data_IF_645087470182
#
_entry.id   IF_645087470182
#
_cell.length_a   1.000
_cell.length_b   1.000
_cell.length_c   1.000
_cell.angle_alpha   90.00
_cell.angle_beta   90.00
_cell.angle_gamma   90.00
#
_symmetry.space_group_name_H-M   'P 1'
#
loop_
_entity.id
_entity.type
_entity.pdbx_description
1 polymer ?
#
# COMPACT_ATOMS: atom_id res chain seq x y z
N UNK A 1 3.95 -15.99 11.94
CA UNK A 1 4.07 -15.87 10.49
C UNK A 1 5.54 -16.54 9.66
N UNK A 2 5.81 -15.89 8.43
CA UNK A 2 6.42 -16.66 7.78
C UNK A 2 8.55 -16.84 7.67
N UNK A 3 8.64 -15.32 8.30
CA UNK A 3 9.42 -15.22 8.93
C UNK A 3 10.22 -16.30 10.31
N UNK A 4 9.51 -16.38 11.19
CA UNK A 4 9.58 -17.15 11.66
C UNK A 4 9.86 -19.06 11.84
N UNK A 5 8.93 -19.31 10.85
CA UNK A 5 8.97 -20.45 10.30
C UNK A 5 10.25 -20.85 9.33
N UNK A 6 10.36 -19.80 8.37
CA UNK A 6 11.72 -20.31 7.47
C UNK A 6 13.00 -19.82 8.01
N UNK A 7 12.90 -18.92 9.68
CA UNK A 7 13.84 -19.07 10.13
C UNK A 7 14.95 -17.52 9.10
N UNK A 8 14.11 -16.63 8.82
CA UNK A 8 15.09 -15.75 8.17
C UNK A 8 15.34 -14.32 9.39
N UNK A 9 16.96 -14.09 9.21
CA UNK A 9 17.22 -13.47 9.98
C UNK A 9 16.95 -11.88 9.07
N UNK A 10 16.50 -11.77 7.90
CA UNK A 10 15.47 -10.56 7.23
C UNK A 10 14.39 -11.23 5.99
N UNK A 11 12.85 -11.09 5.94
CA UNK A 11 12.83 -10.99 5.63
C UNK A 11 11.66 -9.54 4.65
N UNK A 12 11.92 -9.87 3.32
CA UNK A 12 11.70 -8.41 2.84
C UNK A 12 10.46 -8.61 2.17
N UNK A 13 9.55 -7.63 2.37
CA UNK A 13 8.21 -8.17 1.81
C UNK A 13 8.37 -7.66 0.40
N UNK A 14 7.10 -8.45 -0.46
CA UNK A 14 7.52 -8.33 -1.76
C UNK A 14 6.12 -7.98 -2.26
N UNK A 15 5.50 -7.35 -3.73
CA UNK A 15 4.41 -7.89 -4.01
C UNK A 15 4.73 -8.10 -5.70
N UNK A 16 3.88 -9.17 -6.22
CA UNK A 16 4.12 -8.91 -7.70
C UNK A 16 4.34 -7.48 -8.37
N UNK A 17 5.13 -7.61 -9.37
CA UNK A 17 5.04 -6.35 -10.18
C UNK A 17 5.16 -6.83 -11.78
N UNK A 18 5.30 -5.84 -12.69
CA UNK A 18 5.78 -5.62 -14.09
C UNK A 18 6.81 -5.51 -14.14
N UNK A 19 7.42 -5.77 -15.25
CA UNK A 19 9.22 -5.37 -15.57
C UNK A 19 8.99 -4.02 -16.12
N UNK A 20 9.88 -3.52 -15.92
CA UNK A 20 10.40 -2.16 -15.90
C UNK A 20 9.37 -1.41 -14.69
N UNK A 21 8.74 -1.82 -13.88
CA UNK A 21 7.95 -0.56 -12.77
C UNK A 21 8.94 0.07 -11.99
N UNK A 22 8.44 0.85 -11.59
CA UNK A 22 9.32 1.83 -10.79
C UNK A 22 9.31 1.66 -9.60
N UNK A 23 10.30 -0.05 -9.21
CA UNK A 23 9.89 -0.57 -8.07
C UNK A 23 10.95 -1.58 -7.74
N UNK A 24 11.88 -1.73 -6.79
CA UNK A 24 13.27 -2.44 -6.86
C UNK A 24 12.79 -3.95 -6.96
N UNK A 25 13.52 -4.95 -7.68
CA UNK A 25 13.53 -6.30 -8.09
C UNK A 25 14.23 -6.74 -6.86
N UNK A 26 13.56 -7.80 -6.53
CA UNK A 26 14.37 -9.23 -5.34
C UNK A 26 15.33 -9.62 -6.12
N UNK A 27 16.49 -9.82 -5.81
CA UNK A 27 17.37 -10.75 -6.55
C UNK A 27 18.13 -11.84 -5.96
N UNK A 28 18.59 -12.85 -6.04
CA UNK A 28 19.67 -13.93 -6.19
C UNK A 28 20.99 -13.12 -7.30
N UNK A 29 21.59 -12.47 -6.07
CA UNK A 29 23.25 -12.18 -6.48
C UNK A 29 23.83 -12.77 -6.50
N UNK A 30 24.85 -13.31 -7.11
CA UNK A 30 26.36 -13.91 -7.36
C UNK A 30 27.68 -13.14 -7.37
N UNK A 31 28.35 -13.15 -6.32
CA UNK A 31 29.44 -12.39 -6.20
C UNK A 31 30.82 -13.01 -7.27
N UNK A 32 31.82 -11.81 -7.56
CA UNK A 32 33.10 -12.43 -8.48
C UNK A 32 33.25 -13.96 -7.30
N UNK A 33 34.00 -13.93 -6.12
CA UNK A 33 34.44 -15.06 -5.36
C UNK A 33 32.97 -16.60 -5.32
N UNK A 34 31.89 -16.41 -5.57
CA UNK A 34 30.72 -17.65 -6.41
C UNK A 34 30.29 -17.37 -5.29
N UNK A 35 30.13 -16.83 -3.98
CA UNK A 35 29.25 -16.08 -3.18
C UNK A 35 27.79 -16.09 -3.38
N UNK A 36 26.52 -16.32 -2.59
CA UNK A 36 25.55 -15.89 -3.36
C UNK A 36 24.75 -15.17 -2.06
N UNK A 37 23.84 -13.92 -2.40
CA UNK A 37 23.19 -13.45 -1.67
C UNK A 37 21.76 -12.99 -2.32
N UNK A 38 20.73 -13.24 -1.39
CA UNK A 38 19.82 -11.94 -1.88
C UNK A 38 19.37 -10.56 -1.09
N UNK A 39 19.17 -10.14 -2.35
CA UNK A 39 18.69 -8.42 -1.71
C UNK A 39 18.17 -7.89 -2.92
N UNK A 40 17.64 -6.27 -2.84
CA UNK A 40 17.03 -5.71 -3.70
C UNK A 40 18.10 -5.01 -4.85
N UNK A 41 17.76 -4.70 -6.15
CA UNK A 41 18.86 -4.32 -6.99
C UNK A 41 17.34 -2.88 -7.50
N UNK A 42 17.43 -1.90 -7.50
CA UNK A 42 16.73 -0.69 -8.26
C UNK A 42 16.46 -0.68 -9.44
N UNK A 43 14.92 -0.43 -9.77
CA UNK A 43 14.66 -0.57 -10.82
C UNK A 43 15.24 -0.21 -11.99
N UNK A 44 16.17 0.97 -11.63
CA UNK A 44 17.04 1.35 -12.79
C UNK A 44 18.55 0.38 -13.29
N UNK A 45 18.63 -0.46 -12.26
CA UNK A 45 20.47 -1.19 -12.54
C UNK A 45 19.85 -2.07 -12.63
N UNK A 46 18.50 -2.95 -12.32
CA UNK A 46 17.76 -4.33 -12.55
C UNK A 46 18.15 -4.50 -14.25
N UNK A 47 17.81 -4.04 -15.00
CA UNK A 47 17.39 -4.10 -16.52
C UNK A 47 18.44 -3.93 -17.06
N UNK A 48 19.72 -3.18 -16.84
CA UNK A 48 21.25 -3.22 -17.27
C UNK A 48 21.65 -4.79 -16.71
N UNK A 49 21.63 -4.77 -15.33
CA UNK A 49 22.49 -5.89 -15.14
C UNK A 49 21.76 -7.48 -15.66
N UNK A 50 20.29 -7.72 -15.60
CA UNK A 50 20.25 -8.52 -16.34
C UNK A 50 20.56 -8.81 -17.69
N UNK A 51 20.81 -7.89 -18.69
CA UNK A 51 21.18 -7.83 -20.50
C UNK A 51 22.48 -8.14 -20.13
N UNK A 52 23.57 -8.04 -19.03
CA UNK A 52 24.73 -8.14 -18.83
C UNK A 52 25.06 -9.19 -18.29
N UNK A 53 23.81 -9.79 -18.12
CA UNK A 53 23.88 -11.52 -17.12
C UNK A 53 23.45 -12.23 -16.90
N UNK A 54 22.06 -12.42 -17.29
CA UNK A 54 21.18 -13.42 -17.38
C UNK A 54 20.03 -13.77 -18.68
N UNK A 55 19.81 -12.04 -19.36
CA UNK A 55 18.95 -12.40 -20.07
C UNK A 55 19.11 -10.83 -21.09
N UNK A 56 19.67 -10.75 -22.38
CA UNK A 56 20.36 -10.19 -23.27
C UNK A 56 18.96 -9.09 -23.48
N UNK A 57 17.61 -9.55 -23.20
CA UNK A 57 16.59 -8.83 -22.97
C UNK A 57 16.27 -7.81 -22.06
N UNK A 58 16.67 -7.90 -21.12
CA UNK A 58 16.44 -6.85 -19.68
C UNK A 58 15.57 -7.75 -18.71
N UNK A 59 15.44 -6.48 -18.34
CA UNK A 59 13.81 -6.99 -17.52
C UNK A 59 12.37 -7.02 -18.06
N UNK A 60 12.05 -8.42 -18.37
CA UNK A 60 10.94 -8.88 -18.69
C UNK A 60 9.78 -9.95 -18.57
N UNK A 61 8.47 -9.50 -18.35
CA UNK A 61 7.79 -10.33 -18.22
C UNK A 61 7.94 -11.94 -18.63
N UNK A 62 7.23 -12.62 -17.35
CA UNK A 62 7.06 -14.24 -17.39
C UNK A 62 5.49 -14.49 -18.46
N UNK A 63 5.81 -15.69 -18.69
CA UNK A 63 4.18 -16.09 -19.24
C UNK A 63 2.86 -15.76 -18.32
N UNK A 64 2.63 -15.50 -17.69
CA UNK A 64 1.94 -14.83 -16.24
C UNK A 64 1.70 -13.77 -16.14
N UNK A 65 2.26 -12.47 -17.10
CA UNK A 65 2.45 -11.73 -16.91
C UNK A 65 3.39 -10.72 -16.13
N UNK A 66 3.88 -10.83 -15.43
CA UNK A 66 4.79 -10.61 -14.09
C UNK A 66 6.10 -10.30 -14.09
N UNK A 67 6.88 -10.16 -13.80
CA UNK A 67 8.24 -9.83 -13.48
C UNK A 67 8.66 -10.93 -12.92
N UNK A 68 9.91 -12.15 -12.79
CA UNK A 68 10.14 -13.10 -12.26
C UNK A 68 10.80 -12.61 -10.85
N UNK A 69 11.38 -11.59 -10.98
CA UNK A 69 11.55 -10.83 -9.62
C UNK A 69 10.47 -10.33 -9.27
N UNK A 70 10.22 -10.46 -7.70
CA UNK A 70 9.35 -10.18 -7.07
C UNK A 70 9.78 -8.55 -6.94
N UNK A 71 8.57 -7.65 -6.79
CA UNK A 71 8.76 -6.11 -6.64
C UNK A 71 9.07 -5.72 -4.62
N UNK A 72 10.14 -5.34 -4.90
CA UNK A 72 10.53 -4.95 -3.22
C UNK A 72 9.72 -3.69 -2.22
N UNK A 73 9.02 -3.63 -1.72
CA UNK A 73 8.06 -2.51 -1.10
C UNK A 73 8.80 -2.22 0.17
N UNK A 74 10.07 -2.11 0.13
CA UNK A 74 10.46 -1.51 1.54
C UNK A 74 9.91 -1.83 3.18
N UNK A 75 9.23 -2.83 2.85
CA UNK A 75 8.50 -3.09 4.44
C UNK A 75 9.83 -4.36 4.64
N UNK A 76 10.39 -4.00 6.01
CA UNK A 76 11.55 -5.23 5.91
C UNK A 76 11.66 -6.04 7.68
N UNK A 77 11.23 -6.97 7.84
CA UNK A 77 10.95 -7.53 8.81
C UNK A 77 12.42 -8.57 9.38
N UNK A 78 13.10 -7.92 10.05
CA UNK A 78 14.46 -8.62 10.71
C UNK A 78 14.24 -9.50 11.72
N UNK A 79 14.80 -10.36 11.93
CA UNK A 79 15.40 -10.87 13.58
C UNK A 79 16.61 -10.33 14.39
N UNK A 80 15.45 -9.98 15.59
CA UNK A 80 16.60 -8.42 16.57
C UNK A 80 17.68 -9.14 16.70
N UNK A 81 18.28 -10.53 16.96
CA UNK A 81 19.33 -11.03 17.18
C UNK A 81 20.16 -10.55 16.16
N UNK A 82 19.96 -10.88 15.07
CA UNK A 82 20.59 -10.56 13.90
C UNK A 82 20.79 -9.39 13.65
N UNK A 83 19.93 -8.20 13.94
CA UNK A 83 19.95 -7.11 13.36
C UNK A 83 20.66 -6.40 14.68
N UNK A 84 20.71 -6.51 16.13
CA UNK A 84 21.56 -6.45 16.87
C UNK A 84 22.71 -6.25 16.82
N UNK A 85 23.63 -7.69 16.84
CA UNK A 85 24.59 -8.51 16.21
C UNK A 85 25.29 -7.36 14.77
N UNK A 86 24.85 -6.92 14.03
CA UNK A 86 24.80 -6.23 12.77
C UNK A 86 25.39 -5.09 13.19
N UNK A 87 24.44 -4.48 13.80
CA UNK A 87 24.58 -3.40 14.07
C UNK A 87 25.82 -2.98 15.09
N UNK A 88 25.90 -3.82 16.14
CA UNK A 88 27.03 -3.04 16.73
C UNK A 88 28.28 -4.17 16.15
N UNK A 89 28.63 -4.82 15.56
CA UNK A 89 29.61 -5.07 13.76
C UNK A 89 30.04 -3.96 13.01
N UNK A 90 28.58 -3.25 12.90
CA UNK A 90 28.85 -1.79 11.56
C UNK A 90 28.87 -1.02 12.29
N UNK A 91 28.33 -0.73 13.69
CA UNK A 91 27.93 0.62 14.18
C UNK A 91 27.16 1.41 12.78
N UNK A 92 26.38 0.54 12.88
CA UNK A 92 25.19 1.21 12.03
C UNK A 92 25.56 1.55 10.53
N UNK A 93 26.66 1.56 9.98
CA UNK A 93 27.17 1.98 8.56
C UNK A 93 26.75 0.62 7.42
N UNK A 94 25.86 1.09 6.60
CA UNK A 94 25.50 0.09 5.43
C UNK A 94 26.38 0.79 4.24
N UNK A 95 26.28 -0.35 2.49
CA UNK A 95 27.19 0.26 1.67
C UNK A 95 26.30 1.71 1.67
N UNK A 96 27.15 2.72 0.77
CA UNK A 96 26.75 3.84 0.20
C UNK A 96 27.32 3.65 -1.36
N UNK A 97 26.24 4.27 -2.00
CA UNK A 97 26.37 4.61 -3.48
C UNK A 97 26.26 6.23 -3.81
N UNK A 98 26.56 6.44 -5.00
CA UNK A 98 25.97 8.24 -5.92
C UNK A 98 25.14 7.95 -6.87
N UNK A 99 23.95 8.65 -6.61
CA UNK A 99 22.77 8.67 -7.65
C UNK A 99 23.41 10.31 -8.77
N UNK A 100 24.32 10.31 -9.27
CA UNK A 100 24.19 11.77 -9.93
C UNK A 100 22.84 11.94 -10.87
N UNK A 101 22.36 13.31 -10.31
CA UNK A 101 21.06 13.57 -11.45
C UNK A 101 22.00 13.99 -12.66
N UNK A 102 22.07 14.20 -13.67
CA UNK A 102 23.20 14.78 -14.79
C UNK A 102 21.56 16.43 -15.71
N UNK A 103 22.62 16.74 -16.08
CA UNK A 103 21.20 18.03 -16.84
C UNK A 103 21.21 17.75 -18.01
N UNK A 104 21.41 16.66 -18.88
CA UNK A 104 21.53 15.94 -20.32
C UNK A 104 22.25 14.97 -20.37
N UNK A 105 21.62 14.31 -21.18
CA UNK A 105 22.58 12.72 -21.67
C UNK A 105 23.82 12.71 -22.07
N UNK A 106 24.66 13.96 -21.86
CA UNK A 106 26.02 13.99 -22.25
C UNK A 106 26.89 13.17 -20.71
N UNK A 107 25.92 13.44 -19.86
CA UNK A 107 26.72 13.54 -18.55
C UNK A 107 27.95 13.92 -17.87
N UNK A 108 28.19 15.10 -18.35
CA UNK A 108 29.25 16.16 -18.55
C UNK A 108 28.92 17.39 -16.93
N UNK A 109 27.97 17.55 -16.66
CA UNK A 109 27.78 18.40 -15.99
C UNK A 109 26.27 17.95 -14.82
N UNK A 110 26.13 17.90 -14.00
CA UNK A 110 25.01 17.62 -12.56
C UNK A 110 23.86 18.73 -12.58
N UNK A 111 22.85 18.18 -12.73
CA UNK A 111 21.26 19.41 -13.01
C UNK A 111 21.36 19.73 -11.17
N UNK A 112 22.27 19.48 -9.99
CA UNK A 112 22.31 19.43 -8.62
C UNK A 112 22.78 18.33 -7.79
N UNK A 113 23.79 19.18 -6.92
CA UNK A 113 24.70 18.47 -5.93
C UNK A 113 24.60 17.14 -5.79
N UNK A 114 25.26 16.11 -6.35
CA UNK A 114 25.86 14.60 -6.30
C UNK A 114 25.88 14.78 -4.04
N UNK A 115 25.66 13.59 -3.36
CA UNK A 115 25.53 13.10 -2.55
C UNK A 115 25.62 11.97 -2.21
N UNK A 116 26.20 11.22 -1.44
CA UNK A 116 26.32 10.15 -1.04
C UNK A 116 24.70 9.66 -0.37
N UNK A 117 24.52 8.68 -0.64
CA UNK A 117 23.79 7.75 -0.12
C UNK A 117 23.43 6.55 0.28
N UNK A 118 22.97 6.01 1.16
CA UNK A 118 22.23 4.40 1.55
C UNK A 118 21.26 4.08 1.38
N UNK A 119 20.93 2.56 1.17
CA UNK A 119 19.74 2.38 1.37
C UNK A 119 19.15 1.24 2.65
N UNK A 120 18.08 1.56 3.44
CA UNK A 120 18.21 0.74 4.35
C UNK A 120 17.81 -0.54 4.05
N UNK A 121 17.20 -1.46 3.04
CA UNK A 121 17.70 -2.49 2.27
C UNK A 121 18.78 -3.15 1.70
N UNK A 122 19.77 -2.31 2.17
CA UNK A 122 20.94 -3.04 1.74
C UNK A 122 21.89 -3.67 3.13
N UNK A 123 21.44 -3.45 4.30
CA UNK A 123 21.38 -3.87 5.60
C UNK A 123 21.68 -5.99 5.06
N UNK A 124 21.42 -6.47 4.44
CA UNK A 124 21.56 -7.84 3.97
C UNK A 124 22.56 -8.02 3.86
N UNK A 125 23.25 -7.19 3.13
CA UNK A 125 24.92 -7.25 2.54
C UNK A 125 25.65 -7.47 3.57
N UNK A 126 25.22 -7.02 4.80
CA UNK A 126 26.42 -6.64 5.75
C UNK A 126 26.51 -7.91 7.13
N UNK A 127 25.39 -9.19 6.43
CA UNK A 127 25.14 -10.20 7.19
C UNK A 127 26.27 -11.41 6.56
N UNK A 128 26.59 -12.67 8.12
CA UNK A 128 27.49 -13.71 7.41
C UNK A 128 26.50 -14.18 6.26
N UNK A 129 27.74 -14.83 5.49
CA UNK A 129 27.19 -15.92 4.20
C UNK A 129 26.04 -17.15 4.81
N UNK A 130 26.12 -16.95 6.04
CA UNK A 130 25.36 -18.33 6.29
C UNK A 130 23.25 -17.97 7.15
N UNK A 131 23.78 -16.46 6.86
CA UNK A 131 22.61 -15.85 7.25
C UNK A 131 21.17 -15.72 6.19
N UNK A 132 20.51 -16.20 6.77
CA UNK A 132 18.89 -16.50 6.19
C UNK A 132 18.23 -15.57 5.30
N UNK A 133 18.73 -14.95 4.49
CA UNK A 133 18.11 -13.68 3.94
C UNK A 133 16.98 -14.31 2.75
N UNK A 134 15.24 -13.82 2.49
CA UNK A 134 14.28 -14.01 1.91
C UNK A 134 13.62 -12.98 1.95
N UNK A 135 12.76 -13.61 1.47
CA UNK A 135 11.48 -12.44 0.96
C UNK A 135 9.87 -13.08 1.30
N UNK A 136 8.81 -11.91 1.03
CA UNK A 136 7.48 -12.65 1.43
C UNK A 136 6.58 -11.96 -0.01
N UNK A 137 6.24 -12.85 -0.68
CA UNK A 137 5.49 -12.25 -1.97
C UNK A 137 4.11 -12.10 -1.25
N UNK A 138 3.41 -10.99 -1.35
CA UNK A 138 1.75 -10.96 -0.66
C UNK A 138 1.04 -10.36 -2.20
N UNK A 139 0.01 -10.96 -2.56
CA UNK A 139 -0.30 -11.33 -3.98
C UNK A 139 -1.45 -10.43 -3.68
N UNK A 140 -2.15 -10.15 -2.70
CA UNK A 140 -3.23 -9.08 -2.38
C UNK A 140 -2.65 -7.54 -2.65
N UNK A 141 -2.12 -7.22 -2.71
CA UNK A 141 -1.32 -6.21 -3.72
C UNK A 141 -2.36 -4.81 -2.89
N UNK A 142 -3.36 -5.39 -3.36
CA UNK A 142 -4.52 -4.31 -2.77
C UNK A 142 -4.53 -4.60 -1.27
N UNK A 143 -3.96 -5.03 0.00
CA UNK A 143 -4.01 -5.15 1.22
C UNK A 143 -2.34 -4.63 1.52
N UNK A 144 -1.69 -4.94 0.92
CA UNK A 144 0.02 -4.58 1.17
C UNK A 144 0.47 -3.74 0.38
N UNK A 145 0.42 -2.99 -0.50
CA UNK A 145 0.83 -1.56 -1.38
C UNK A 145 0.05 -0.81 -1.68
N UNK A 146 0.36 0.53 -1.14
CA UNK A 146 -0.76 1.84 -1.10
C UNK A 146 0.35 2.98 -0.98
N UNK A 147 1.38 3.30 -2.00
CA UNK A 147 1.97 4.33 -1.62
C UNK A 147 1.57 4.90 -2.19
N UNK A 148 1.69 6.83 -1.21
CA UNK A 148 1.46 8.05 -1.97
C UNK A 148 2.89 8.64 -1.74
N UNK A 149 3.20 8.59 -3.46
CA UNK A 149 4.52 8.95 -3.88
C UNK A 149 4.76 10.04 -4.82
N UNK A 150 3.24 10.21 -5.73
CA UNK A 150 3.69 11.37 -7.16
C UNK A 150 2.45 12.21 -6.65
N UNK A 151 2.75 13.66 -7.50
CA UNK A 151 1.62 14.20 -7.36
C UNK A 151 0.78 14.15 -8.22
N UNK A 152 -0.14 14.90 -7.75
CA UNK A 152 -1.51 14.44 -8.56
C UNK A 152 -1.11 14.62 -10.66
N UNK A 153 -0.08 15.83 -10.69
CA UNK A 153 -0.07 15.90 -12.38
C UNK A 153 0.91 14.53 -12.77
N UNK A 154 1.90 14.10 -11.96
CA UNK A 154 2.47 12.69 -12.46
C UNK A 154 1.92 11.64 -12.01
N UNK A 155 0.67 11.42 -11.03
CA UNK A 155 -0.22 10.16 -10.99
C UNK A 155 -0.95 10.36 -12.36
N UNK A 156 -1.35 10.96 -13.07
CA UNK A 156 -2.23 11.43 -14.13
C UNK A 156 -1.32 10.90 -14.88
N UNK A 157 -0.27 11.19 -15.14
CA UNK A 157 0.52 11.08 -16.49
C UNK A 157 0.93 9.78 -16.40
N UNK A 158 1.35 9.05 -15.43
CA UNK A 158 1.49 7.42 -14.98
C UNK A 158 0.05 6.91 -15.70
N UNK A 159 -1.53 6.99 -14.92
CA UNK A 159 -2.30 6.85 -15.08
C UNK A 159 -2.47 6.55 -16.84
N UNK A 160 -2.13 7.55 -17.39
CA UNK A 160 -2.75 7.64 -19.24
C UNK A 160 -1.89 6.23 -19.70
N UNK A 161 -0.50 6.28 -19.14
CA UNK A 161 0.06 5.28 -19.41
C UNK A 161 -0.30 3.64 -18.81
N UNK A 162 -1.18 3.30 -17.79
CA UNK A 162 -1.78 2.26 -17.67
C UNK A 162 -0.85 1.72 -16.16
N UNK A 163 0.14 2.61 -15.76
CA UNK A 163 0.96 1.87 -14.50
C UNK A 163 0.06 2.59 -13.63
N UNK A 164 0.56 1.72 -12.38
CA UNK A 164 -0.52 2.53 -11.07
C UNK A 164 -0.03 3.78 -10.40
N UNK A 165 -0.67 4.76 -10.27
CA UNK A 165 -0.77 5.94 -10.65
C UNK A 165 -0.11 6.40 -8.71
N UNK A 166 0.22 5.67 -7.74
CA UNK A 166 -0.15 6.11 -6.43
C UNK A 166 0.20 7.60 -6.26
N UNK A 167 -1.06 8.36 -6.04
CA UNK A 167 -1.24 9.19 -5.97
C UNK A 167 -2.27 9.57 -4.46
N UNK A 168 -2.45 10.57 -4.15
CA UNK A 168 -3.08 10.31 -2.78
C UNK A 168 -4.22 10.14 -3.19
N UNK A 169 -5.06 10.24 -3.98
CA UNK A 169 -6.45 10.08 -4.38
C UNK A 169 -6.20 8.46 -4.74
N UNK A 170 -5.37 7.78 -4.91
CA UNK A 170 -5.15 6.31 -5.13
C UNK A 170 -4.72 5.76 -3.53
N UNK A 171 -4.25 6.57 -2.70
CA UNK A 171 -3.62 5.65 -1.74
C UNK A 171 -4.95 5.63 -0.78
N UNK A 172 -5.69 6.89 -0.72
CA UNK A 172 -7.23 6.93 -0.10
C UNK A 172 -7.96 5.88 -0.57
N UNK A 173 -8.48 5.48 -1.93
CA UNK A 173 -9.44 4.96 -2.37
C UNK A 173 -8.99 3.18 -2.26
N UNK A 174 -7.84 2.94 -1.81
CA UNK A 174 -6.97 1.42 -1.70
C UNK A 174 -7.44 1.08 -0.20
N UNK A 175 -7.67 1.75 0.88
CA UNK A 175 -7.99 1.73 1.97
C UNK A 175 -9.45 1.23 1.87
N UNK A 176 -10.74 2.49 1.58
CA UNK A 176 -11.94 1.30 1.28
C UNK A 176 -12.07 0.27 0.50
N UNK A 177 -11.31 0.10 -0.74
CA UNK A 177 -11.45 -1.35 -1.15
C UNK A 177 -10.80 -2.47 -0.45
N UNK A 178 -9.33 -2.30 0.20
CA UNK A 178 -9.05 -3.04 1.29
C UNK A 178 -10.52 -3.48 2.29
N UNK A 179 -10.98 -2.11 2.91
CA UNK A 179 -12.17 -2.85 3.89
C UNK A 179 -13.26 -3.61 3.48
N UNK A 180 -13.24 -3.57 2.13
CA UNK A 180 -14.66 -3.65 1.84
C UNK A 180 -14.27 -4.62 0.81
N UNK A 181 -12.99 -5.33 0.47
CA UNK A 181 -12.65 -6.52 0.42
C UNK A 181 -12.26 -7.59 1.46
N UNK A 182 -11.58 -7.30 2.67
CA UNK A 182 -11.70 -7.93 3.62
C UNK A 182 -13.25 -8.12 4.18
N UNK A 183 -14.01 -7.41 4.55
CA UNK A 183 -15.93 -7.41 4.63
C UNK A 183 -16.26 -8.28 3.86
N UNK A 184 -15.88 -8.34 2.45
CA UNK A 184 -16.53 -9.64 1.88
C UNK A 184 -15.86 -11.26 1.81
N UNK A 185 -14.41 -11.46 2.47
CA UNK A 185 -13.89 -12.13 2.92
C UNK A 185 -14.74 -13.34 3.86
N UNK A 186 -14.88 -12.55 4.93
CA UNK A 186 -15.57 -12.67 5.89
C UNK A 186 -17.04 -12.98 6.24
N UNK A 187 -17.76 -12.42 4.32
CA UNK A 187 -18.69 -12.81 4.12
C UNK A 187 -20.27 -12.22 3.94
N UNK A 188 -19.72 -11.08 4.78
CA UNK A 188 -20.45 -9.04 4.22
C UNK A 188 -21.04 -9.58 2.71
N UNK A 189 -22.17 -9.03 2.61
CA UNK A 189 -22.48 -8.12 1.71
C UNK A 189 -22.48 -6.64 0.83
N UNK A 190 -21.47 -6.70 0.59
CA UNK A 190 -20.99 -5.31 0.06
C UNK A 190 -21.23 -5.35 -1.30
N UNK A 191 -21.82 -3.97 -1.74
CA UNK A 191 -21.83 -3.46 -2.79
C UNK A 191 -20.52 -3.33 -3.83
N UNK A 192 -20.65 -3.73 -5.23
CA UNK A 192 -19.43 -3.69 -6.18
C UNK A 192 -19.02 -2.22 -6.33
N UNK A 193 -17.82 -1.31 -6.42
CA UNK A 193 -17.36 -0.47 -6.95
C UNK A 193 -17.89 0.48 -8.21
N UNK A 194 -17.64 1.90 -8.29
CA UNK A 194 -18.21 2.66 -9.48
C UNK A 194 -17.34 3.39 -9.98
N UNK A 195 -16.84 3.71 -11.14
CA UNK A 195 -16.31 4.37 -11.71
C UNK A 195 -16.58 5.64 -11.42
N UNK A 196 -15.42 6.79 -10.94
CA UNK A 196 -15.11 8.02 -10.51
C UNK A 196 -13.77 8.49 -11.39
N UNK A 197 -14.29 9.64 -11.30
CA UNK A 197 -12.88 10.73 -12.27
C UNK A 197 -12.26 11.33 -11.37
N UNK A 198 -11.06 11.69 -10.81
CA UNK A 198 -10.88 12.94 -10.17
C UNK A 198 -9.57 13.31 -10.68
N UNK A 199 -9.11 14.74 -10.59
CA UNK A 199 -7.87 15.18 -11.02
C UNK A 199 -7.25 15.03 -12.77
N UNK A 200 -8.78 13.72 -13.54
CA UNK A 200 -8.74 13.69 -14.81
C UNK A 200 -8.12 12.11 -14.73
N UNK A 201 -8.35 11.47 -13.58
CA UNK A 201 -8.00 9.92 -13.42
C UNK A 201 -8.97 9.48 -13.55
N UNK A 202 -9.49 8.03 -14.07
CA UNK A 202 -10.36 6.95 -13.59
C UNK A 202 -10.12 5.90 -12.50
N UNK A 203 -10.89 6.43 -11.68
CA UNK A 203 -10.67 5.20 -10.24
C UNK A 203 -12.04 4.15 -10.28
N UNK A 204 -11.39 3.18 -9.31
CA UNK A 204 -12.80 2.23 -8.47
C UNK A 204 -13.31 3.02 -7.28
N UNK A 205 -14.42 3.35 -7.04
CA UNK A 205 -15.41 4.37 -6.04
C UNK A 205 -15.72 3.14 -5.24
N UNK A 206 -15.07 2.04 -4.22
CA UNK A 206 -15.76 1.63 -3.37
C UNK A 206 -16.74 2.35 -2.38
N UNK A 207 -17.54 1.14 -1.45
CA UNK A 207 -18.14 2.45 -0.50
C UNK A 207 -17.02 2.76 0.49
N UNK A 208 -17.37 3.47 1.42
CA UNK A 208 -16.62 4.23 2.22
C UNK A 208 -16.37 3.94 3.61
N UNK A 209 -15.77 2.04 3.59
CA UNK A 209 -15.42 1.90 4.92
C UNK A 209 -14.44 1.90 4.90
N UNK A 210 -14.21 2.42 6.56
CA UNK A 210 -12.66 2.68 7.27
C UNK A 210 -13.40 2.78 8.95
N UNK A 211 -12.37 2.07 9.48
CA UNK A 211 -12.66 1.81 10.93
C UNK A 211 -10.81 1.79 11.71
N UNK A 212 -10.85 2.51 13.10
CA UNK A 212 -9.94 2.37 13.31
C UNK A 212 -9.35 0.87 14.20
N UNK A 213 -8.42 0.55 13.45
CA UNK A 213 -7.24 -0.46 14.38
C UNK A 213 -7.62 -0.78 15.84
N UNK A 214 -8.50 -0.10 16.93
CA UNK A 214 -9.29 -0.93 18.10
C UNK A 214 -10.36 -1.43 17.87
N UNK A 215 -10.94 -1.27 16.50
CA UNK A 215 -12.03 -2.00 16.12
C UNK A 215 -11.71 -3.48 15.28
N UNK A 216 -10.42 -3.63 14.59
CA UNK A 216 -10.36 -4.90 14.27
C UNK A 216 -9.13 -4.53 13.22
N UNK A 217 -7.90 -5.44 13.64
CA UNK A 217 -6.79 -6.00 12.79
C UNK A 217 -6.58 -6.49 11.96
N UNK A 218 -7.45 -7.52 12.27
CA UNK A 218 -7.28 -9.23 11.46
C UNK A 218 -8.76 -9.51 11.08
N UNK A 219 -8.60 -10.78 10.11
CA UNK A 219 -9.70 -10.94 9.92
C UNK A 219 -10.88 -11.79 11.20
N UNK A 220 -9.97 -12.50 11.87
CA UNK A 220 -10.35 -12.80 13.05
C UNK A 220 -11.52 -12.12 13.97
N UNK A 221 -10.69 -10.78 14.09
CA UNK A 221 -11.09 -9.35 14.41
C UNK A 221 -12.34 -8.87 14.15
N UNK A 222 -12.58 -9.31 12.70
CA UNK A 222 -13.89 -8.70 12.27
C UNK A 222 -14.79 -9.76 12.32
N UNK A 223 -14.79 -11.12 12.32
CA UNK A 223 -15.44 -12.25 12.52
C UNK A 223 -15.96 -12.09 13.80
N UNK A 224 -15.40 -12.15 15.05
CA UNK A 224 -15.59 -12.20 15.82
C UNK A 224 -16.17 -10.85 16.18
N UNK A 225 -16.20 -9.84 15.66
CA UNK A 225 -17.62 -8.39 16.33
C UNK A 225 -18.19 -8.65 15.08
N UNK A 226 -18.69 -9.57 13.50
CA UNK A 226 -19.52 -8.96 12.88
C UNK A 226 -20.37 -10.33 12.60
N UNK A 227 -21.26 -10.44 12.73
CA UNK A 227 -22.15 -11.54 11.64
C UNK A 227 -22.34 -11.10 10.74
N UNK A 228 -21.51 -11.90 10.14
CA UNK A 228 -21.40 -11.19 8.17
C UNK A 228 -22.44 -11.37 7.59
N UNK A 229 -23.46 -13.07 7.58
CA UNK A 229 -24.64 -13.30 6.98
C UNK A 229 -25.80 -12.01 6.86
N UNK A 230 -25.72 -11.13 8.18
CA UNK A 230 -27.00 -10.32 8.36
C UNK A 230 -26.65 -8.96 8.37
N UNK A 231 -25.33 -8.54 7.57
CA UNK A 231 -24.40 -6.97 7.29
C UNK A 231 -24.49 -6.58 6.02
N UNK A 232 -25.46 -5.70 5.06
CA UNK A 232 -25.37 -5.35 3.80
C UNK A 232 -24.49 -3.95 3.87
N UNK A 233 -23.93 -3.50 2.78
CA UNK A 233 -23.08 -2.36 2.32
C UNK A 233 -23.32 -1.67 1.37
N UNK A 234 -24.66 -1.01 1.04
CA UNK A 234 -24.75 -0.34 -0.51
C UNK A 234 -23.44 0.36 -0.91
N UNK A 235 -24.03 0.57 -2.20
CA UNK A 235 -22.88 1.22 -2.93
C UNK A 235 -23.07 2.83 -2.71
N UNK A 236 -23.49 3.36 -2.66
CA UNK A 236 -23.43 5.20 -2.03
C UNK A 236 -23.21 5.02 -0.43
N UNK A 237 -22.69 4.26 0.40
CA UNK A 237 -22.90 4.29 1.87
C UNK A 237 -21.04 4.74 1.85
N UNK A 238 -21.44 4.86 3.30
CA UNK A 238 -19.94 5.20 4.58
C UNK A 238 -20.19 4.95 5.53
N UNK A 239 -19.07 4.27 6.13
CA UNK A 239 -19.27 3.03 7.47
C UNK A 239 -17.97 3.60 7.62
N UNK A 240 -18.08 4.16 9.15
CA UNK A 240 -16.79 5.09 10.09
C UNK A 240 -17.25 4.11 11.45
N UNK A 241 -16.44 3.34 11.96
CA UNK A 241 -16.04 2.78 13.51
C UNK A 241 -14.98 3.80 13.71
N UNK A 242 -15.09 4.42 14.33
CA UNK A 242 -13.96 5.70 15.11
C UNK A 242 -13.35 4.60 16.35
N UNK A 243 -13.83 3.87 16.78
CA UNK A 243 -12.61 3.57 17.94
C UNK A 243 -14.16 2.51 19.44
N UNK A 244 -13.19 1.56 19.82
CA UNK A 244 -14.03 0.99 20.78
C UNK A 244 -14.44 -0.38 20.78
N UNK A 245 -15.08 -1.02 21.32
CA UNK A 245 -15.63 -2.35 21.75
C UNK A 245 -16.62 -2.04 20.88
N UNK A 246 -17.19 -2.36 19.12
CA UNK A 246 -18.42 -2.12 18.84
C UNK A 246 -18.57 -3.58 18.34
N UNK A 247 -19.80 -4.00 18.23
CA UNK A 247 -20.25 -5.25 17.34
C UNK A 247 -21.46 -4.91 16.91
N UNK A 248 -21.72 -5.93 15.37
CA UNK A 248 -22.81 -5.61 14.54
C UNK A 248 -23.34 -7.28 14.38
N UNK A 249 -24.32 -7.35 15.34
CA UNK A 249 -25.16 -8.26 14.86
C UNK A 249 -26.03 -8.42 13.29
N UNK A 250 -26.70 -7.10 13.43
CA UNK A 250 -27.81 -7.06 12.22
C UNK A 250 -27.35 -5.57 11.66
N UNK A 251 -26.92 -5.29 10.19
CA UNK A 251 -26.78 -3.61 9.62
C UNK A 251 -27.45 -3.78 8.32
N UNK A 252 -28.47 -3.28 7.92
CA UNK A 252 -29.06 -2.70 6.42
C UNK A 252 -28.35 -1.57 6.11
N UNK A 253 -27.46 -1.27 5.55
CA UNK A 253 -26.88 0.78 5.55
C UNK A 253 -26.90 0.37 4.02
N UNK A 254 -28.05 0.93 3.29
CA UNK A 254 -28.52 0.43 2.27
C UNK A 254 -27.96 1.93 1.04
N UNK A 255 -28.00 3.25 1.73
CA UNK A 255 -27.56 4.19 1.38
C UNK A 255 -27.23 5.32 2.91
N UNK A 256 -26.15 6.68 2.08
CA UNK A 256 -25.87 7.33 3.25
C UNK A 256 -24.93 6.93 3.84
N UNK A 257 -24.23 7.95 5.53
CA UNK A 257 -23.23 7.46 6.46
C UNK A 257 -23.97 7.00 7.50
N UNK A 258 -23.32 6.42 8.10
CA UNK A 258 -23.62 5.32 9.75
C UNK A 258 -22.10 5.55 10.22
N UNK A 259 -22.02 6.73 11.36
CA UNK A 259 -20.40 6.63 11.92
C UNK A 259 -20.77 5.94 13.33
N UNK A 260 -20.04 5.40 13.96
CA UNK A 260 -19.87 3.99 15.07
C UNK A 260 -18.97 4.39 16.12
N UNK A 261 -18.99 4.29 17.32
CA UNK A 261 -17.96 5.05 18.44
C UNK A 261 -18.45 3.96 19.56
N UNK A 262 -17.52 3.68 20.08
CA UNK A 262 -17.92 2.76 21.76
C UNK A 262 -17.13 4.31 22.49
N UNK A 263 -17.33 4.23 23.56
CA UNK A 263 -16.15 5.32 24.65
C UNK A 263 -15.29 4.14 25.42
N UNK A 264 -14.53 4.54 26.08
CA UNK A 264 -13.70 3.84 26.87
C UNK A 264 -14.00 3.02 27.75
N UNK A 265 -13.74 1.81 27.36
CA UNK A 265 -14.58 0.70 28.65
C UNK A 265 -15.98 0.36 28.13
N UNK A 266 -16.59 1.02 27.61
CA UNK A 266 -18.13 0.86 27.05
C UNK A 266 -18.20 0.19 25.60
N UNK A 267 -19.08 -0.79 25.39
CA UNK A 267 -19.80 -1.30 24.63
C UNK A 267 -21.08 -1.10 23.37
N UNK A 268 -20.42 -0.88 22.26
CA UNK A 268 -21.92 -0.13 21.18
C UNK A 268 -21.92 -1.67 20.52
N UNK A 269 -23.35 -2.24 20.58
CA UNK A 269 -23.88 -3.16 19.78
C UNK A 269 -24.98 -2.69 18.99
N UNK A 270 -24.27 -2.92 17.41
CA UNK A 270 -25.86 -2.71 16.67
C UNK A 270 -26.21 -3.92 16.99
N UNK A 271 -27.49 -4.10 17.30
CA UNK A 271 -28.32 -5.32 17.24
C UNK A 271 -29.24 -5.60 15.97
N UNK A 272 -29.52 -4.86 15.56
CA UNK A 272 -30.79 -4.14 14.14
C UNK A 272 -30.77 -3.12 14.09
N UNK A 273 -30.34 -2.64 13.09
CA UNK A 273 -30.24 -1.58 12.45
C UNK A 273 -30.53 -1.41 10.55
N UNK A 274 -30.99 -0.31 10.39
CA UNK A 274 -31.57 0.18 9.30
C UNK A 274 -31.26 1.58 8.94
N UNK A 275 -30.09 1.62 8.02
CA UNK A 275 -30.00 3.17 7.75
C UNK A 275 -29.70 3.55 6.62
N UNK A 276 -30.60 4.88 6.29
CA UNK A 276 -30.46 5.67 5.08
C UNK A 276 -31.09 6.54 5.14
N UNK A 277 -30.33 7.75 4.68
CA UNK A 277 -29.64 9.53 4.78
C UNK A 277 -29.21 9.66 3.66
N UNK A 278 -28.85 11.00 3.79
CA UNK A 278 -28.29 11.49 2.45
C UNK A 278 -26.95 11.74 2.37
N UNK A 279 -26.12 11.19 3.57
CA UNK A 279 -24.77 10.59 3.26
C UNK A 279 -23.97 12.14 3.26
N UNK A 280 -22.52 11.50 2.63
CA UNK A 280 -21.14 12.02 2.08
C UNK A 280 -20.76 11.62 0.82
N UNK A 281 -20.39 12.48 0.18
CA UNK A 281 -20.16 12.84 -0.82
C UNK A 281 -19.05 12.68 -1.88
N UNK A 282 -17.99 12.00 -2.46
CA UNK A 282 -16.51 12.52 -2.84
C UNK A 282 -16.72 13.24 -4.47
N UNK A 283 -16.64 14.50 -4.41
CA UNK A 283 -17.27 15.42 -5.22
C UNK A 283 -15.75 15.67 -6.38
N UNK A 284 -15.39 15.10 -7.30
CA UNK A 284 -14.11 16.50 -7.91
C UNK A 284 -14.13 17.65 -7.68
N UNK A 285 -12.84 17.70 -7.83
CA UNK A 285 -12.89 19.72 -7.54
C UNK A 285 -13.09 20.06 -8.87
N UNK A 286 -13.21 21.33 -8.79
CA UNK A 286 -12.97 22.04 -10.40
C UNK A 286 -11.48 22.59 -11.10
N UNK A 287 -11.79 22.35 -12.26
CA UNK A 287 -10.58 22.42 -13.14
C UNK A 287 -9.69 23.69 -12.54
N UNK A 288 -10.06 24.60 -12.49
CA UNK A 288 -9.56 25.62 -11.70
C UNK A 288 -9.74 25.77 -10.40
N UNK A 289 -9.12 25.69 -9.50
CA UNK A 289 -9.44 26.08 -7.82
C UNK A 289 -9.31 27.53 -7.73
N UNK A 290 -10.68 27.74 -6.80
CA UNK A 290 -10.92 29.10 -6.72
C UNK A 290 -10.68 29.73 -5.36
N UNK A 291 -9.36 29.05 -4.59
CA UNK A 291 -8.18 29.15 -3.39
C UNK A 291 -9.30 28.73 -2.39
N UNK A 292 -9.99 27.84 -2.32
CA UNK A 292 -10.81 27.50 -1.27
C UNK A 292 -10.33 25.90 -0.96
N UNK A 293 -10.04 25.25 -1.67
CA UNK A 293 -9.61 23.61 -1.52
C UNK A 293 -8.60 23.76 -0.69
N UNK A 294 -8.29 22.85 0.27
CA UNK A 294 -7.18 22.43 0.98
C UNK A 294 -6.10 21.74 0.51
N UNK A 295 -4.74 21.79 0.82
CA UNK A 295 -3.63 21.19 0.29
C UNK A 295 -3.92 19.52 -0.05
N UNK A 296 -4.66 19.03 1.02
CA UNK A 296 -5.21 17.36 0.86
C UNK A 296 -6.02 17.16 -0.16
N UNK A 297 -7.07 18.54 -0.33
CA UNK A 297 -8.28 18.09 -1.13
C UNK A 297 -7.23 18.08 -3.00
N UNK A 298 -6.48 19.41 -2.94
CA UNK A 298 -5.63 19.43 -4.38
C UNK A 298 -4.70 18.77 -5.09
N UNK A 299 -4.06 17.73 -3.60
CA UNK A 299 -3.24 16.66 -3.97
C UNK A 299 -4.11 15.31 -4.51
N UNK A 300 -5.46 15.33 -3.96
CA UNK A 300 -6.61 13.97 -4.14
C UNK A 300 -7.28 14.55 -5.66
N UNK A 301 -7.24 15.88 -5.88
CA UNK A 301 -8.14 15.61 -6.42
C UNK A 301 -9.51 15.71 -6.47
N UNK A 302 -10.05 15.67 -5.23
CA UNK A 302 -11.86 15.65 -4.93
C UNK A 302 -11.55 16.55 -3.58
N UNK A 303 -13.09 16.89 -2.80
CA UNK A 303 -13.49 17.42 -1.56
C UNK A 303 -14.60 16.24 -1.29
N UNK A 304 -14.56 15.80 0.60
CA UNK A 304 -15.33 14.91 0.84
C UNK A 304 -16.74 16.19 1.42
N UNK A 305 -17.90 15.90 1.08
CA UNK A 305 -18.91 16.74 0.87
C UNK A 305 -20.13 15.67 1.99
N UNK A 306 -20.17 16.42 3.38
CA UNK A 306 -20.77 15.60 4.40
C UNK A 306 -22.19 16.29 4.33
N UNK A 307 -23.53 15.77 3.85
CA UNK A 307 -24.68 16.32 4.10
C UNK A 307 -25.82 15.84 5.02
N UNK A 308 -25.52 14.72 5.48
CA UNK A 308 -26.30 14.41 6.91
C UNK A 308 -25.70 12.68 7.38
N UNK A 309 -25.54 12.01 8.33
CA UNK A 309 -24.93 11.00 8.96
C UNK A 309 -25.97 10.32 10.24
N UNK A 310 -25.96 9.43 10.10
CA UNK A 310 -26.66 8.26 11.91
C UNK A 310 -25.24 8.45 12.67
N UNK A 311 -25.16 8.67 13.77
CA UNK A 311 -24.40 8.92 14.85
C UNK A 311 -24.73 7.77 15.93
N UNK A 312 -24.02 6.82 16.47
CA UNK A 312 -24.17 6.03 17.78
C UNK A 312 -22.48 5.85 18.59
N UNK A 313 -23.20 5.82 19.75
CA UNK A 313 -22.13 5.63 20.83
C UNK A 313 -21.01 7.16 21.16
N UNK A 314 -21.97 8.28 20.95
CA UNK A 314 -21.50 9.45 21.64
C UNK A 314 -22.53 10.08 22.80
#
# INVERSE_FOLDING_TARGET
GVSARERYAVNSLAVPRRAKEAIGGLACLTRADGSRFVNNVEYNQLDPLLRATVNPEGDVNAADGWSPYPGNINQLVMALPDYVAQLEASNGVVSEFVNPKYADSDRTSFKSPPRLECMMQDFPMGLPSDARVGFTSINQVWAAYSPVKNNLADAAAKGREGNPTHGAAAGELDVYAANCKMLRMIGVKVADPVPVKFGGIEFELWPQVVWSPLFAMTLDDLEAKIVPEKVRIGQHCTLVIESGDVRITELDLDQGALVVSAAEGEKTEIASLRVSNRGWSWEPLPERDNGTATEEELMRGFSVVRFDQTALGK
#
